data_IF_080315088369
#
_entry.id   IF_080315088369
#
_cell.length_a   1.000
_cell.length_b   1.000
_cell.length_c   1.000
_cell.angle_alpha   90.00
_cell.angle_beta   90.00
_cell.angle_gamma   90.00
#
_symmetry.space_group_name_H-M   'P 1'
#
loop_
_entity.id
_entity.type
_entity.pdbx_description
1 polymer ?
#
# COMPACT_ATOMS: atom_id res chain seq x y z
N UNK A 1 9.18 -19.56 -18.96
CA UNK A 1 7.93 -18.83 -18.57
C UNK A 1 7.75 -17.78 -19.13
N UNK A 2 6.56 -17.35 -20.09
CA UNK A 2 6.40 -16.55 -20.66
C UNK A 2 6.16 -14.86 -20.45
N UNK A 3 6.79 -13.80 -21.03
CA UNK A 3 7.15 -12.35 -20.27
C UNK A 3 5.49 -12.19 -19.53
N UNK A 4 4.64 -12.49 -20.54
CA UNK A 4 3.16 -12.12 -19.99
C UNK A 4 2.80 -12.97 -18.88
N UNK A 5 3.06 -14.07 -18.76
CA UNK A 5 3.20 -14.68 -17.06
C UNK A 5 3.54 -14.39 -15.72
N UNK A 6 4.99 -13.54 -16.47
CA UNK A 6 6.19 -13.00 -15.29
C UNK A 6 5.17 -11.68 -14.67
N UNK A 7 4.66 -10.76 -15.76
CA UNK A 7 3.90 -9.96 -15.40
C UNK A 7 2.80 -9.68 -14.72
N UNK A 8 1.90 -11.04 -15.47
CA UNK A 8 0.89 -11.64 -14.13
C UNK A 8 1.06 -12.05 -13.15
N UNK A 9 2.16 -12.45 -12.59
CA UNK A 9 2.59 -13.24 -11.46
C UNK A 9 2.72 -11.77 -10.68
N UNK A 10 3.63 -10.79 -11.07
CA UNK A 10 4.28 -9.54 -10.32
C UNK A 10 3.04 -8.59 -9.96
N UNK A 11 2.17 -8.62 -10.82
CA UNK A 11 0.66 -7.88 -10.64
C UNK A 11 -0.08 -8.26 -9.82
N UNK A 12 -0.53 -9.79 -9.46
CA UNK A 12 -0.73 -10.16 -8.13
C UNK A 12 -0.30 -10.13 -6.93
N UNK A 13 1.37 -10.49 -7.04
CA UNK A 13 1.87 -10.38 -5.95
C UNK A 13 1.57 -8.72 -5.47
N UNK A 14 1.79 -7.42 -6.25
CA UNK A 14 1.69 -6.04 -5.87
C UNK A 14 0.21 -6.26 -5.36
N UNK A 15 -0.63 -6.56 -5.89
CA UNK A 15 -1.95 -6.50 -5.58
C UNK A 15 -1.60 -6.65 -4.08
N UNK A 16 -1.50 -7.89 -3.64
CA UNK A 16 -2.19 -8.51 -2.87
C UNK A 16 -0.94 -8.25 -1.63
N UNK A 17 -0.12 -7.71 -1.36
CA UNK A 17 0.97 -7.26 -0.71
C UNK A 17 0.39 -5.64 -0.19
N UNK A 18 0.00 -4.81 -1.44
CA UNK A 18 -0.54 -3.89 -1.28
C UNK A 18 -2.26 -3.56 -0.39
N UNK A 19 -3.28 -4.74 -0.51
CA UNK A 19 -3.96 -4.55 -0.19
C UNK A 19 -4.53 -4.33 1.44
N UNK A 20 -3.83 -4.98 2.57
CA UNK A 20 -3.51 -4.91 3.66
C UNK A 20 -3.40 -3.17 3.79
N UNK A 21 -2.04 -2.46 3.41
CA UNK A 21 -2.09 -1.60 3.90
C UNK A 21 -2.90 -0.52 3.36
N UNK A 22 -3.68 -0.66 1.88
CA UNK A 22 -4.39 0.29 1.70
C UNK A 22 -5.78 0.24 2.31
N UNK A 23 -6.13 -0.87 2.59
CA UNK A 23 -7.34 -0.75 3.50
C UNK A 23 -7.14 -0.27 4.89
N UNK A 24 -5.69 -0.35 5.55
CA UNK A 24 -4.97 0.44 6.77
C UNK A 24 -5.34 2.22 6.72
N UNK A 25 -5.03 2.47 5.84
CA UNK A 25 -5.02 3.67 5.21
C UNK A 25 -6.14 4.29 4.77
N UNK A 26 -7.09 3.82 4.42
CA UNK A 26 -9.03 4.34 4.10
C UNK A 26 -9.09 4.24 5.71
N UNK A 27 -8.92 3.20 6.47
CA UNK A 27 -9.42 3.32 7.46
C UNK A 27 -8.73 4.58 8.84
N UNK A 28 -7.79 4.77 8.80
CA UNK A 28 -6.91 5.79 9.13
C UNK A 28 -7.60 7.15 8.57
N UNK A 29 -7.99 7.01 7.39
CA UNK A 29 -8.37 8.47 6.92
C UNK A 29 -9.60 8.97 7.03
N UNK A 30 -10.58 7.88 7.41
CA UNK A 30 -11.70 7.97 7.61
C UNK A 30 -11.60 8.29 9.16
N UNK A 31 -10.67 7.63 10.11
CA UNK A 31 -10.81 7.97 11.56
C UNK A 31 -10.36 9.26 11.64
N UNK A 32 -9.98 9.84 10.53
CA UNK A 32 -8.98 11.49 10.89
C UNK A 32 -10.24 12.69 10.96
N UNK A 33 -11.22 12.30 10.36
CA UNK A 33 -12.08 13.20 10.20
C UNK A 33 -12.52 13.62 11.83
N UNK A 34 -13.15 15.20 11.35
CA UNK A 34 -13.38 15.97 13.19
C UNK A 34 -14.57 15.45 13.33
N UNK A 35 -15.75 14.37 13.05
CA UNK A 35 -16.73 14.08 13.54
C UNK A 35 -16.03 12.72 14.54
N UNK A 36 -15.31 12.11 14.03
CA UNK A 36 -15.36 10.64 14.32
C UNK A 36 -14.79 10.64 16.02
N UNK A 37 -13.61 12.12 16.52
CA UNK A 37 -13.20 12.23 17.50
C UNK A 37 -13.75 12.53 18.81
N UNK A 38 -15.18 12.54 18.86
CA UNK A 38 -16.12 12.68 19.56
C UNK A 38 -16.41 11.63 21.25
N UNK A 39 -16.29 9.99 20.14
CA UNK A 39 -16.48 9.30 21.56
C UNK A 39 -14.78 8.32 21.55
N UNK A 40 -14.51 7.80 22.81
CA UNK A 40 -13.39 7.57 23.30
C UNK A 40 -13.20 5.91 22.96
N UNK A 41 -14.43 5.04 22.30
CA UNK A 41 -14.30 4.10 21.43
C UNK A 41 -13.96 4.62 19.86
N UNK A 42 -14.12 5.25 19.60
CA UNK A 42 -13.22 5.83 18.27
C UNK A 42 -11.89 5.74 18.12
N UNK A 43 -11.29 6.24 19.52
CA UNK A 43 -9.55 6.32 19.23
C UNK A 43 -8.93 5.55 19.66
N UNK A 44 -9.63 4.30 20.26
CA UNK A 44 -9.07 2.70 20.29
C UNK A 44 -9.34 2.44 18.74
N UNK A 45 -9.98 2.61 18.39
CA UNK A 45 -9.99 2.05 16.56
C UNK A 45 -9.08 2.82 16.24
N UNK A 46 -8.98 3.98 16.13
CA UNK A 46 -8.06 4.65 15.62
C UNK A 46 -6.70 4.25 15.60
N UNK A 47 -6.73 3.98 16.55
CA UNK A 47 -4.82 3.66 17.34
C UNK A 47 -4.62 2.34 17.03
N UNK A 48 -5.50 1.49 16.64
CA UNK A 48 -5.72 -0.11 15.97
C UNK A 48 -5.43 0.13 14.90
N UNK A 49 -5.90 0.61 13.77
CA UNK A 49 -5.58 0.75 12.43
C UNK A 49 -4.80 1.78 12.19
N UNK A 50 -4.02 2.49 12.82
CA UNK A 50 -3.13 2.85 12.59
C UNK A 50 -1.66 2.17 13.40
N UNK A 51 -1.68 1.14 13.93
CA UNK A 51 -0.71 -0.02 14.57
C UNK A 51 -0.48 -0.95 13.42
N UNK A 52 -1.86 -1.15 13.02
CA UNK A 52 -2.21 -1.86 11.69
C UNK A 52 -1.35 -2.00 10.53
N UNK A 53 -1.68 -0.08 10.35
CA UNK A 53 -0.65 0.17 8.83
C UNK A 53 0.76 -0.06 9.11
N UNK A 54 1.21 0.45 10.17
CA UNK A 54 2.61 0.19 10.57
C UNK A 54 2.94 -1.30 10.74
N UNK A 55 2.19 -2.21 10.87
CA UNK A 55 2.67 -3.36 10.51
C UNK A 55 2.45 -3.90 8.83
N UNK A 56 1.44 -3.63 8.39
CA UNK A 56 1.85 -3.51 6.85
C UNK A 56 2.58 -3.00 5.91
N UNK A 57 2.78 -2.06 6.51
CA UNK A 57 3.95 -1.21 5.79
C UNK A 57 5.33 -2.18 5.05
N UNK A 58 6.25 -2.77 6.18
CA UNK A 58 7.13 -3.49 5.98
C UNK A 58 6.67 -4.59 4.72
N UNK A 59 5.44 -5.09 5.01
CA UNK A 59 4.84 -6.05 4.21
C UNK A 59 5.36 -5.95 2.30
N UNK A 60 4.28 -4.26 2.17
CA UNK A 60 4.57 -3.96 1.08
C UNK A 60 5.96 -3.65 1.05
N UNK A 61 6.64 -3.32 1.76
CA UNK A 61 8.12 -2.72 1.40
C UNK A 61 8.86 -3.85 1.01
N UNK A 62 9.13 -5.17 1.55
CA UNK A 62 9.53 -6.36 1.07
C UNK A 62 9.20 -7.29 -0.16
N UNK A 63 7.67 -7.48 -0.29
CA UNK A 63 6.74 -7.62 -1.03
C UNK A 63 6.34 -7.12 -2.20
N UNK A 64 5.94 -5.78 -1.96
CA UNK A 64 4.81 -5.35 -3.65
C UNK A 64 5.87 -4.48 -4.19
N UNK A 65 7.21 -3.62 -3.22
CA UNK A 65 8.44 -2.96 -3.83
C UNK A 65 9.48 -3.48 -5.21
N UNK A 66 10.07 -4.92 -4.55
CA UNK A 66 10.78 -6.00 -5.37
C UNK A 66 9.60 -6.34 -6.74
N UNK A 67 8.04 -7.01 -6.09
CA UNK A 67 7.75 -7.06 -7.49
C UNK A 67 6.98 -5.77 -8.30
N UNK A 68 7.40 -4.95 -7.93
CA UNK A 68 7.04 -3.68 -8.64
C UNK A 68 8.34 -3.48 -9.39
N UNK A 69 9.76 -3.25 -9.18
CA UNK A 69 10.93 -3.24 -9.78
C UNK A 69 11.00 -4.72 -10.87
N UNK A 70 10.60 -5.87 -10.74
CA UNK A 70 10.62 -6.99 -11.40
C UNK A 70 9.23 -7.00 -12.33
N UNK A 71 8.38 -6.19 -12.43
CA UNK A 71 7.40 -5.49 -13.38
C UNK A 71 7.86 -5.26 -14.52
N UNK A 72 8.54 -3.98 -13.65
CA UNK A 72 8.78 -2.69 -14.67
C UNK A 72 10.60 -3.09 -15.82
N UNK A 73 10.89 -4.42 -14.73
CA UNK A 73 12.33 -4.94 -16.25
C UNK A 73 11.15 -6.02 -16.47
N UNK A 74 10.67 -6.66 -16.73
CA UNK A 74 9.52 -7.13 -17.30
C UNK A 74 9.07 -6.87 -18.57
N UNK A 75 8.38 -5.61 -18.11
CA UNK A 75 7.79 -4.98 -19.44
C UNK A 75 8.77 -4.37 -20.01
N UNK A 76 10.05 -3.76 -19.56
CA UNK A 76 10.98 -3.41 -21.07
C UNK A 76 11.73 -4.31 -21.70
N UNK A 77 11.61 -5.38 -21.64
CA UNK A 77 11.58 -6.84 -22.28
C UNK A 77 10.97 -7.16 -23.32
N UNK A 78 9.72 -6.81 -22.98
CA UNK A 78 8.20 -6.64 -23.40
C UNK A 78 7.05 -5.79 -23.49
N UNK A 79 7.91 -4.30 -24.58
CA UNK A 79 6.93 -2.94 -24.46
C UNK A 79 5.41 -3.27 -24.55
N UNK A 80 5.37 -3.68 -25.71
CA UNK A 80 3.87 -4.21 -25.76
C UNK A 80 3.07 -5.26 -24.70
N UNK A 81 3.64 -5.41 -24.01
CA UNK A 81 2.96 -6.08 -22.39
C UNK A 81 2.92 -4.68 -21.14
N UNK A 82 2.88 -3.78 -21.60
CA UNK A 82 3.16 -2.45 -20.58
C UNK A 82 1.77 -2.20 -19.21
N UNK A 83 1.03 -3.64 -18.98
CA UNK A 83 -0.10 -3.35 -18.30
C UNK A 83 0.76 -3.43 -16.73
N UNK A 84 -0.45 -2.69 -15.87
CA UNK A 84 0.49 -2.82 -14.52
C UNK A 84 0.95 -1.35 -14.42
N UNK A 85 1.26 -0.65 -15.39
CA UNK A 85 1.69 0.83 -14.86
C UNK A 85 1.20 1.52 -14.12
N UNK A 86 -0.29 1.56 -13.79
CA UNK A 86 -0.82 1.91 -12.76
C UNK A 86 -0.51 1.28 -11.49
N UNK A 87 -0.96 0.10 -11.54
CA UNK A 87 -0.37 -0.38 -10.03
C UNK A 87 0.99 -0.13 -9.81
N UNK A 88 2.40 0.15 -10.80
CA UNK A 88 3.67 -0.18 -10.32
C UNK A 88 3.78 1.51 -9.44
N UNK A 89 2.39 2.54 -9.87
CA UNK A 89 2.68 3.83 -9.00
C UNK A 89 2.16 3.89 -7.81
N UNK A 90 0.96 3.32 -7.88
CA UNK A 90 0.31 2.56 -6.59
C UNK A 90 0.77 2.17 -5.94
N UNK A 91 1.80 1.44 -6.02
CA UNK A 91 2.83 1.17 -5.04
C UNK A 91 3.89 2.02 -4.15
N UNK A 92 4.31 3.14 -5.08
CA UNK A 92 4.91 3.83 -4.59
C UNK A 92 4.00 5.09 -3.58
N UNK A 93 3.04 5.68 -4.20
CA UNK A 93 1.66 6.80 -3.67
C UNK A 93 1.76 5.86 -1.83
N UNK A 94 1.55 4.54 -1.72
CA UNK A 94 0.68 3.87 -0.72
C UNK A 94 1.87 3.71 -0.08
N UNK A 95 3.24 3.50 -0.12
CA UNK A 95 4.08 3.26 0.46
C UNK A 95 4.62 4.75 0.66
N UNK A 96 4.05 6.14 0.45
CA UNK A 96 4.66 7.46 1.15
C UNK A 96 3.41 7.55 2.24
N UNK A 97 2.08 7.28 1.98
CA UNK A 97 1.08 8.04 3.12
C UNK A 97 1.25 7.63 4.27
N UNK A 98 2.00 6.50 4.51
CA UNK A 98 2.23 5.94 6.00
C UNK A 98 2.87 6.80 6.57
N UNK A 99 4.41 7.00 5.78
CA UNK A 99 5.26 7.75 5.94
C UNK A 99 4.74 9.37 6.55
N UNK A 100 3.63 10.05 5.85
CA UNK A 100 3.21 11.20 6.06
C UNK A 100 2.13 11.18 7.37
N UNK A 101 1.34 10.17 7.35
CA UNK A 101 0.45 9.83 8.27
C UNK A 101 1.43 9.43 9.86
N UNK A 102 2.55 9.04 10.33
CA UNK A 102 3.21 9.00 11.30
C UNK A 102 3.56 10.45 11.24
N UNK A 103 4.03 11.20 10.29
CA UNK A 103 5.00 12.65 11.34
C UNK A 103 3.35 13.54 11.55
N UNK A 104 2.11 13.55 10.98
CA UNK A 104 1.18 14.30 11.27
C UNK A 104 0.31 13.53 12.63
N UNK A 105 0.56 11.99 12.92
CA UNK A 105 0.26 11.64 14.18
C UNK A 105 0.48 11.71 15.45
N UNK A 106 1.41 12.89 15.88
CA UNK A 106 1.69 13.02 17.26
C UNK A 106 1.29 12.01 18.07
N UNK A 107 1.52 11.07 18.47
CA UNK A 107 0.43 10.61 19.76
C UNK A 107 0.56 11.83 20.85
N UNK A 108 -0.19 12.07 21.38
CA UNK A 108 -0.47 12.92 22.66
C UNK A 108 0.11 11.49 23.59
#
# INVERSE_FOLDING_TARGET
MTPQRKLTIANIVMALALAPLLLAELFVGMTLSSDWKADSRHEALALTMFLAMIYTLPIAVTVALPASIWSWLTARRAPELATGRILRKAVYILLLLPLVAMVVYPGK
#
